data_IF_138362535439
#
_entry.id   IF_138362535439
#
_cell.length_a   1.000
_cell.length_b   1.000
_cell.length_c   1.000
_cell.angle_alpha   90.00
_cell.angle_beta   90.00
_cell.angle_gamma   90.00
#
_symmetry.space_group_name_H-M   'P 1'
#
loop_
_entity.id
_entity.type
_entity.pdbx_description
1 polymer ?
#
# COMPACT_ATOMS: atom_id res chain seq x y z
N UNK A 1 13.26 -20.03 -13.10
CA UNK A 1 13.12 -21.60 -13.91
C UNK A 1 11.53 -21.22 -13.66
N UNK A 2 10.20 -20.28 -14.55
CA UNK A 2 9.02 -20.65 -13.88
C UNK A 2 8.41 -21.75 -14.02
N UNK A 3 7.33 -22.22 -12.91
CA UNK A 3 6.54 -22.85 -13.02
C UNK A 3 5.46 -22.28 -13.67
N UNK A 4 5.57 -22.18 -15.18
CA UNK A 4 4.16 -21.99 -15.79
C UNK A 4 3.21 -22.59 -15.00
N UNK A 5 2.07 -22.35 -14.04
CA UNK A 5 0.72 -22.89 -14.12
C UNK A 5 -0.37 -22.59 -15.47
N UNK A 6 0.16 -24.17 -15.96
CA UNK A 6 -0.60 -24.43 -17.43
C UNK A 6 -1.87 -24.51 -17.51
N UNK A 7 -2.46 -24.28 -16.00
CA UNK A 7 -4.09 -24.39 -15.67
C UNK A 7 -4.96 -23.30 -17.05
N UNK A 8 -4.22 -21.76 -16.45
CA UNK A 8 -5.56 -20.89 -16.94
C UNK A 8 -5.00 -20.63 -18.17
N UNK A 9 -5.64 -20.25 -19.28
CA UNK A 9 -5.54 -20.25 -20.24
C UNK A 9 -6.02 -19.00 -20.66
N UNK A 10 -4.76 -17.74 -21.08
CA UNK A 10 -5.10 -16.94 -21.41
C UNK A 10 -6.70 -16.14 -22.44
N UNK A 11 -7.18 -15.38 -21.99
CA UNK A 11 -8.56 -15.19 -22.83
C UNK A 11 -9.73 -16.38 -22.46
N UNK A 12 -9.61 -17.43 -21.19
CA UNK A 12 -10.24 -17.61 -20.20
C UNK A 12 -11.69 -16.70 -19.62
N UNK A 13 -12.93 -17.15 -19.75
CA UNK A 13 -13.85 -16.31 -18.55
C UNK A 13 -13.43 -16.80 -17.36
N UNK A 14 -13.59 -15.89 -16.63
CA UNK A 14 -12.90 -15.85 -14.90
C UNK A 14 -13.72 -17.03 -14.44
N UNK A 15 -15.00 -17.25 -14.91
CA UNK A 15 -15.37 -18.53 -14.04
C UNK A 15 -14.80 -19.77 -14.33
N UNK A 16 -14.18 -19.55 -15.33
CA UNK A 16 -13.18 -20.73 -15.74
C UNK A 16 -11.60 -20.82 -14.70
N UNK A 17 -11.03 -19.82 -14.40
CA UNK A 17 -9.81 -19.97 -13.52
C UNK A 17 -9.92 -20.43 -12.19
N UNK A 18 -8.85 -21.13 -11.78
CA UNK A 18 -8.45 -22.01 -10.85
C UNK A 18 -8.69 -21.35 -9.64
N UNK A 19 -9.36 -22.11 -8.65
CA UNK A 19 -9.93 -21.17 -7.44
C UNK A 19 -8.97 -21.94 -6.14
N UNK A 20 -8.49 -21.81 -5.00
CA UNK A 20 -8.47 -19.85 -4.20
C UNK A 20 -7.92 -19.06 -5.97
N UNK A 21 -8.24 -17.54 -6.18
CA UNK A 21 -6.87 -16.62 -7.00
C UNK A 21 -7.29 -15.72 -6.49
N UNK A 22 -6.22 -15.09 -6.31
CA UNK A 22 -6.13 -13.74 -6.27
C UNK A 22 -6.69 -12.97 -7.91
N UNK A 23 -7.30 -12.17 -7.89
CA UNK A 23 -8.08 -12.07 -9.22
C UNK A 23 -7.75 -9.83 -9.11
N UNK A 24 -7.48 -9.21 -10.02
CA UNK A 24 -7.52 -7.99 -10.34
C UNK A 24 -8.03 -7.54 -11.36
N UNK A 25 -9.33 -6.55 -10.76
CA UNK A 25 -9.70 -6.46 -12.88
C UNK A 25 -9.08 -5.22 -12.65
N UNK A 26 -9.08 -4.67 -14.02
CA UNK A 26 -7.75 -4.04 -14.96
C UNK A 26 -8.69 -2.86 -14.98
N UNK A 27 -9.95 -2.94 -15.29
CA UNK A 27 -10.58 -1.75 -15.73
C UNK A 27 -10.70 -0.68 -14.13
N UNK A 28 -10.76 -1.50 -13.23
CA UNK A 28 -11.03 -0.27 -11.81
C UNK A 28 -9.32 -0.33 -11.71
N UNK A 29 -8.82 -1.19 -11.69
CA UNK A 29 -7.59 -0.79 -11.41
C UNK A 29 -6.60 0.67 -11.78
N UNK A 30 -6.81 0.57 -13.80
CA UNK A 30 -6.58 1.73 -14.40
C UNK A 30 -7.46 3.03 -14.00
N UNK A 31 -8.73 2.82 -13.62
CA UNK A 31 -9.62 4.07 -13.27
C UNK A 31 -9.11 4.34 -11.80
N UNK A 32 -8.89 3.71 -10.79
CA UNK A 32 -8.20 4.13 -9.53
C UNK A 32 -7.01 4.73 -9.55
N UNK A 33 -6.09 4.69 -10.63
CA UNK A 33 -4.90 4.84 -10.97
C UNK A 33 -5.17 6.53 -11.75
N UNK A 34 -5.76 6.29 -12.18
CA UNK A 34 -6.07 8.02 -12.99
C UNK A 34 -6.57 8.79 -12.30
N UNK A 35 -7.93 8.22 -11.12
CA UNK A 35 -8.70 9.00 -10.52
C UNK A 35 -7.18 10.10 -8.97
N UNK A 36 -6.69 9.35 -9.00
CA UNK A 36 -5.75 9.49 -7.82
C UNK A 36 -4.67 10.24 -8.39
N UNK A 37 -3.78 10.27 -10.19
CA UNK A 37 -3.62 11.30 -11.15
C UNK A 37 -4.35 12.27 -10.56
N UNK A 38 -5.17 12.26 -11.60
CA UNK A 38 -5.84 13.42 -11.69
C UNK A 38 -6.32 14.12 -10.36
N UNK A 39 -6.39 13.73 -8.95
CA UNK A 39 -6.50 14.83 -7.88
C UNK A 39 -5.17 15.26 -7.62
N UNK A 40 -3.56 14.42 -7.92
CA UNK A 40 -2.37 15.21 -7.78
C UNK A 40 -2.54 16.28 -8.61
N UNK A 41 -2.68 16.08 -9.94
CA UNK A 41 -2.75 16.96 -10.82
C UNK A 41 -3.53 18.48 -10.34
N UNK A 42 -4.75 18.29 -10.02
CA UNK A 42 -5.37 19.25 -9.59
C UNK A 42 -5.24 20.12 -8.59
N UNK A 43 -4.62 19.41 -7.24
CA UNK A 43 -4.42 20.42 -6.09
C UNK A 43 -2.99 20.53 -5.89
N UNK A 44 -1.97 19.84 -6.87
CA UNK A 44 -0.69 20.11 -7.01
C UNK A 44 0.40 19.19 -5.98
N UNK A 45 -0.33 18.39 -5.63
CA UNK A 45 0.49 17.55 -4.55
C UNK A 45 1.08 16.41 -5.32
N UNK A 46 2.24 16.28 -5.47
CA UNK A 46 2.82 14.61 -5.91
C UNK A 46 2.13 13.69 -5.02
N UNK A 47 1.69 12.53 -5.88
CA UNK A 47 1.60 10.94 -5.64
C UNK A 47 2.53 9.85 -5.70
N UNK A 48 2.96 9.88 -4.49
CA UNK A 48 4.21 8.69 -4.33
C UNK A 48 3.94 7.29 -3.84
N UNK A 49 2.86 6.30 -4.80
CA UNK A 49 2.00 5.73 -4.50
C UNK A 49 3.05 4.37 -3.74
N UNK A 50 2.16 3.43 -2.45
CA UNK A 50 3.16 2.84 -1.63
C UNK A 50 3.25 1.34 -2.74
N UNK A 51 4.59 1.13 -2.51
CA UNK A 51 4.46 -0.66 -3.35
C UNK A 51 4.43 -1.51 -2.42
N UNK A 52 4.12 -0.99 -1.08
CA UNK A 52 3.76 -2.62 -0.23
C UNK A 52 2.35 -3.13 -0.54
N UNK A 53 1.53 -2.62 -1.25
CA UNK A 53 0.08 -2.87 -1.45
C UNK A 53 0.09 -3.52 -2.48
N UNK A 54 0.87 -3.92 -3.47
CA UNK A 54 0.56 -4.96 -4.71
C UNK A 54 1.80 -5.67 -4.85
N UNK A 55 3.32 -4.75 -4.22
CA UNK A 55 4.72 -5.52 -4.32
C UNK A 55 5.46 -6.08 -6.06
N UNK A 56 4.76 -5.45 -6.89
CA UNK A 56 4.50 -5.54 -8.21
C UNK A 56 4.97 -4.82 -9.11
N UNK A 57 6.28 -4.45 -9.74
CA UNK A 57 6.93 -3.49 -10.67
C UNK A 57 5.83 -2.57 -11.76
N UNK A 58 5.61 -4.15 -12.47
CA UNK A 58 4.23 -3.41 -13.61
C UNK A 58 3.32 -2.57 -13.25
N UNK A 59 2.47 -2.85 -11.85
CA UNK A 59 1.72 -1.71 -11.06
C UNK A 59 2.19 -0.43 -11.44
N UNK A 60 3.50 -0.72 -10.39
CA UNK A 60 4.25 0.57 -10.05
C UNK A 60 4.77 1.55 -11.09
N UNK A 61 5.14 0.82 -12.77
CA UNK A 61 5.20 1.59 -13.72
C UNK A 61 3.66 2.13 -14.44
N UNK A 62 2.47 1.70 -13.88
CA UNK A 62 1.28 2.17 -14.70
C UNK A 62 0.89 3.47 -13.57
N UNK A 63 1.38 3.41 -12.03
CA UNK A 63 1.54 4.82 -11.35
C UNK A 63 2.20 5.91 -12.02
N UNK A 64 3.54 5.17 -12.71
CA UNK A 64 4.38 6.10 -13.05
C UNK A 64 4.29 6.78 -14.07
N UNK A 65 3.81 6.39 -15.20
CA UNK A 65 3.32 6.37 -16.62
C UNK A 65 1.80 7.47 -16.18
N UNK A 66 1.26 7.29 -15.09
CA UNK A 66 0.26 8.34 -14.91
C UNK A 66 0.61 9.53 -14.18
N UNK A 67 1.89 9.75 -13.88
CA UNK A 67 2.31 10.72 -13.37
C UNK A 67 3.12 10.87 -11.93
N UNK A 68 2.90 9.13 -11.11
CA UNK A 68 3.28 9.17 -9.95
C UNK A 68 5.04 9.92 -9.73
N UNK A 69 5.28 10.87 -8.56
CA UNK A 69 6.68 11.49 -8.33
C UNK A 69 7.92 10.03 -7.78
N UNK A 70 7.23 9.09 -7.86
CA UNK A 70 8.26 7.90 -7.30
C UNK A 70 7.41 6.76 -6.46
N UNK A 71 8.15 5.92 -5.95
CA UNK A 71 7.26 4.98 -5.29
C UNK A 71 7.84 5.06 -3.78
N UNK A 72 6.77 4.79 -3.46
CA UNK A 72 7.19 4.17 -1.20
C UNK A 72 7.19 2.64 -1.32
N UNK A 73 8.58 1.74 -0.90
CA UNK A 73 8.62 0.92 -0.08
C UNK A 73 8.84 0.96 1.13
N UNK A 74 8.14 -0.25 1.85
CA UNK A 74 8.15 -0.14 3.02
C UNK A 74 9.66 -0.82 3.85
N UNK A 75 10.20 -1.80 2.90
CA UNK A 75 11.47 -2.71 3.21
C UNK A 75 12.45 -2.67 2.40
N UNK A 76 14.37 -3.18 2.35
CA UNK A 76 14.89 -2.63 1.59
C UNK A 76 14.77 -3.91 0.29
N UNK A 77 14.41 -5.10 0.78
CA UNK A 77 13.79 -5.87 -0.51
C UNK A 77 12.43 -5.66 -1.32
N UNK A 78 11.70 -5.09 -0.81
CA UNK A 78 10.42 -4.37 -1.71
C UNK A 78 11.50 -3.22 -2.81
N UNK A 79 12.21 -2.43 -2.03
CA UNK A 79 12.99 -1.21 -2.77
C UNK A 79 14.41 -2.41 -3.94
N UNK A 80 14.59 -3.09 -4.16
CA UNK A 80 15.54 -3.90 -5.05
C UNK A 80 14.49 -3.96 -5.61
N UNK A 81 13.51 -5.03 -5.43
CA UNK A 81 12.43 -5.74 -6.34
C UNK A 81 11.75 -4.51 -7.94
N UNK A 82 11.70 -3.21 -7.58
CA UNK A 82 11.04 -1.84 -7.87
C UNK A 82 12.19 -2.02 -8.67
N UNK A 83 13.26 -1.26 -7.91
CA UNK A 83 14.68 -1.05 -8.26
C UNK A 83 15.06 -2.16 -9.82
N UNK A 84 15.16 -3.44 -9.25
CA UNK A 84 15.34 -4.29 -10.44
C UNK A 84 14.07 -4.26 -11.62
N UNK A 85 13.16 -3.83 -10.88
CA UNK A 85 11.81 -3.87 -12.23
C UNK A 85 12.03 -2.44 -12.76
N UNK A 86 12.93 -1.79 -13.09
CA UNK A 86 13.01 -0.12 -13.85
C UNK A 86 12.46 0.69 -12.90
N UNK A 87 12.56 0.58 -11.56
CA UNK A 87 11.38 1.58 -11.21
C UNK A 87 13.18 2.91 -10.25
N UNK A 88 13.05 4.11 -10.75
CA UNK A 88 14.22 4.66 -10.71
C UNK A 88 13.99 6.27 -9.27
N UNK A 89 13.11 6.30 -8.93
CA UNK A 89 13.08 7.37 -7.47
C UNK A 89 12.52 6.67 -6.61
N UNK A 90 13.23 5.90 -5.43
CA UNK A 90 12.20 5.25 -4.42
C UNK A 90 12.34 5.69 -3.35
N UNK A 91 11.24 5.81 -2.02
CA UNK A 91 11.46 6.41 -1.16
C UNK A 91 11.25 5.14 -0.05
N UNK A 92 12.12 4.76 0.80
CA UNK A 92 11.38 4.13 2.09
C UNK A 92 11.06 4.50 3.37
N UNK A 93 9.78 4.72 3.23
CA UNK A 93 9.03 5.27 4.46
C UNK A 93 9.07 3.90 5.25
N UNK A 94 9.97 3.85 6.34
CA UNK A 94 10.86 3.76 7.12
C UNK A 94 11.99 3.19 7.19
N UNK A 95 12.52 2.87 8.55
CA UNK A 95 13.82 3.39 9.08
C UNK A 95 14.62 1.77 9.00
N UNK A 96 16.16 2.22 8.46
CA UNK A 96 16.83 0.67 7.92
C UNK A 96 17.62 0.81 8.89
N UNK A 97 17.75 -0.54 10.05
CA UNK A 97 18.87 -0.48 10.54
C UNK A 97 19.54 -1.88 10.57
N UNK A 98 20.95 -2.01 10.48
CA UNK A 98 21.74 -3.11 10.21
C UNK A 98 22.43 -3.50 9.23
N UNK A 99 24.03 -3.71 9.63
CA UNK A 99 24.62 -3.86 8.34
C UNK A 99 24.40 -4.63 7.01
N UNK A 100 23.94 -5.65 7.31
CA UNK A 100 23.19 -6.36 6.00
C UNK A 100 22.06 -5.97 5.09
N UNK A 101 21.34 -4.93 6.02
CA UNK A 101 20.51 -4.61 5.26
C UNK A 101 21.05 -2.99 4.33
N UNK A 102 22.03 -1.83 5.12
CA UNK A 102 22.66 -0.76 4.52
C UNK A 102 23.36 -1.34 4.15
N UNK A 103 24.09 -2.64 3.64
CA UNK A 103 24.70 -2.82 2.67
C UNK A 103 24.07 -3.00 0.94
N UNK A 104 22.98 -3.42 1.24
CA UNK A 104 21.79 -3.64 0.59
C UNK A 104 21.21 -2.79 -0.65
N UNK A 105 21.08 -1.88 1.17
CA UNK A 105 20.36 -0.52 0.12
C UNK A 105 21.48 0.56 -0.09
N UNK A 106 22.48 0.75 0.05
CA UNK A 106 23.43 1.27 -0.73
C UNK A 106 23.86 0.72 -2.05
N UNK A 107 24.14 -0.46 -2.46
CA UNK A 107 23.64 -1.18 -3.87
C UNK A 107 22.78 -0.72 -4.58
N UNK A 108 21.27 -0.52 -3.73
CA UNK A 108 20.32 -0.21 -5.00
C UNK A 108 20.47 1.27 -5.26
N UNK A 109 21.14 2.12 -4.41
CA UNK A 109 21.71 3.67 -4.25
C UNK A 109 22.54 3.67 -5.66
N UNK A 110 22.99 2.81 -6.64
CA UNK A 110 23.97 3.10 -7.26
C UNK A 110 23.49 3.09 -8.59
N UNK A 111 21.99 2.76 -8.19
CA UNK A 111 21.68 2.58 -9.88
C UNK A 111 20.03 3.45 -9.97
N UNK A 112 19.64 3.93 -8.89
CA UNK A 112 18.73 4.45 -8.30
C UNK A 112 18.38 5.52 -7.39
N UNK A 113 17.98 6.61 -7.31
CA UNK A 113 17.39 7.82 -6.79
C UNK A 113 16.83 7.02 -5.42
N UNK A 114 17.67 6.69 -3.89
CA UNK A 114 17.02 6.36 -2.84
C UNK A 114 16.85 6.94 -1.32
N UNK A 115 15.64 7.38 -0.94
CA UNK A 115 15.71 7.98 -0.09
C UNK A 115 15.03 7.22 1.30
N UNK A 116 16.07 7.51 2.02
CA UNK A 116 14.99 6.95 3.88
C UNK A 116 14.65 7.72 4.77
N UNK A 117 13.87 6.88 5.29
CA UNK A 117 13.28 7.84 6.97
C UNK A 117 14.40 7.71 7.58
N UNK A 118 14.41 8.55 8.76
CA UNK A 118 15.34 8.35 9.69
C UNK A 118 15.11 9.17 11.34
N UNK A 119 15.25 8.59 12.25
CA UNK A 119 14.72 8.87 13.29
C UNK A 119 15.29 8.82 14.45
N UNK A 120 16.91 8.44 14.46
CA UNK A 120 17.47 8.55 15.44
C UNK A 120 19.37 8.49 14.61
N UNK A 121 20.17 9.18 15.38
CA UNK A 121 21.44 9.19 15.24
C UNK A 121 22.57 8.46 14.75
N UNK A 122 22.12 7.14 15.54
CA UNK A 122 22.78 6.17 15.83
C UNK A 122 22.83 5.23 14.27
N UNK A 123 21.38 5.57 13.68
CA UNK A 123 21.37 4.86 12.41
C UNK A 123 21.42 5.82 11.13
N UNK A 124 21.83 7.16 11.54
CA UNK A 124 22.09 7.70 10.54
C UNK A 124 23.84 7.38 10.30
N UNK A 125 24.50 7.52 11.55
CA UNK A 125 25.70 7.25 12.02
C UNK A 125 26.34 6.02 10.93
N UNK A 126 25.66 4.70 10.90
CA UNK A 126 25.83 3.73 10.71
C UNK A 126 25.63 3.48 8.88
N UNK A 127 24.60 4.53 8.49
CA UNK A 127 24.06 4.67 7.06
C UNK A 127 25.36 5.60 6.55
N UNK A 128 25.34 6.55 7.37
CA UNK A 128 26.49 7.83 6.69
C UNK A 128 27.88 6.52 6.64
N UNK A 129 28.35 5.89 7.30
CA UNK A 129 29.70 4.83 7.06
C UNK A 129 29.11 4.24 6.08
N UNK A 130 27.65 3.54 5.66
CA UNK A 130 27.91 2.40 4.73
C UNK A 130 27.87 3.09 2.87
N UNK A 131 27.06 4.53 2.95
CA UNK A 131 26.99 4.72 2.03
C UNK A 131 28.33 5.48 1.97
N UNK A 132 29.52 5.93 2.38
CA UNK A 132 30.88 6.45 2.34
C UNK A 132 31.49 5.64 1.72
N UNK A 133 31.54 4.20 2.20
CA UNK A 133 32.31 2.91 1.67
C UNK A 133 31.90 2.72 0.29
N UNK A 134 30.44 2.94 0.33
CA UNK A 134 29.88 2.35 -1.41
C UNK A 134 30.17 3.63 -2.31
N UNK A 135 30.59 4.71 -2.06
CA UNK A 135 31.02 5.66 -2.68
C UNK A 135 29.47 6.23 -3.30
N UNK A 136 28.95 6.31 -2.47
CA UNK A 136 27.16 6.59 -2.64
C UNK A 136 26.41 7.94 -1.94
N UNK A 137 25.82 8.87 -2.20
CA UNK A 137 24.99 9.88 -1.73
C UNK A 137 23.40 9.42 -1.27
N UNK A 138 23.26 8.87 0.24
CA UNK A 138 22.00 8.42 0.45
C UNK A 138 21.09 9.86 0.70
N UNK A 139 20.15 9.96 0.31
CA UNK A 139 18.59 10.77 0.72
C UNK A 139 18.27 10.67 2.20
N UNK A 140 18.22 10.91 2.74
CA UNK A 140 17.16 10.89 4.20
C UNK A 140 16.16 11.99 4.49
N UNK A 141 15.28 11.38 4.72
CA UNK A 141 14.04 12.24 5.44
C UNK A 141 14.03 12.10 6.95
N UNK A 142 13.75 13.36 7.61
CA UNK A 142 13.33 13.04 9.42
C UNK A 142 12.20 12.39 9.29
N UNK A 143 11.85 11.46 9.98
CA UNK A 143 10.66 10.64 10.33
C UNK A 143 10.08 10.99 11.63
N UNK A 144 8.58 12.16 11.34
CA UNK A 144 8.43 12.85 12.72
C UNK A 144 7.03 11.78 13.46
N UNK A 145 7.23 11.65 14.45
CA UNK A 145 5.68 11.12 15.22
C UNK A 145 4.62 12.33 14.96
N UNK A 146 3.71 11.99 13.93
CA UNK A 146 3.03 13.46 14.02
C UNK A 146 1.31 12.72 15.08
N UNK A 147 1.81 11.19 15.99
CA UNK A 147 0.63 10.90 16.52
C UNK A 147 0.47 9.41 16.45
N UNK A 148 0.77 8.57 16.00
CA UNK A 148 0.61 7.44 15.85
C UNK A 148 1.21 6.33 16.25
N UNK A 149 2.65 7.37 17.48
CA UNK A 149 3.38 6.41 18.51
C UNK A 149 3.95 4.86 17.72
N UNK A 150 4.15 5.19 16.80
CA UNK A 150 5.06 3.85 16.21
C UNK A 150 6.62 3.76 16.04
N UNK A 151 6.89 4.98 15.18
CA UNK A 151 7.91 5.51 14.68
C UNK A 151 8.17 6.95 14.71
N UNK A 152 9.41 7.17 14.73
CA UNK A 152 9.68 8.86 14.50
C UNK A 152 10.17 9.77 15.79
N UNK A 153 10.82 10.55 15.45
CA UNK A 153 11.23 11.62 16.50
C UNK A 153 10.09 12.68 17.01
N UNK A 154 9.64 12.91 18.20
CA UNK A 154 9.12 13.53 18.46
C UNK A 154 8.85 15.50 17.62
N UNK A 155 8.03 16.12 17.38
CA UNK A 155 7.91 17.56 16.45
C UNK A 155 8.49 18.01 16.96
N UNK A 156 9.01 19.07 15.91
CA UNK A 156 9.49 20.78 16.45
C UNK A 156 11.33 20.55 16.64
N UNK A 157 11.47 20.95 17.92
CA UNK A 157 12.91 21.37 17.83
C UNK A 157 13.75 19.81 18.24
N UNK A 158 13.39 18.45 18.38
CA UNK A 158 14.01 17.50 18.28
C UNK A 158 14.26 16.72 17.20
N UNK A 159 12.88 16.74 15.97
CA UNK A 159 13.43 17.18 14.77
C UNK A 159 14.08 18.03 13.74
N UNK A 160 13.88 18.85 14.29
CA UNK A 160 14.73 19.94 14.17
C UNK A 160 16.55 19.80 14.10
N UNK A 161 16.78 19.31 15.34
CA UNK A 161 18.16 19.47 16.10
C UNK A 161 18.35 17.86 15.00
N UNK A 162 17.35 16.65 14.89
CA UNK A 162 18.40 15.99 14.03
C UNK A 162 18.35 15.96 12.96
N UNK A 163 17.96 16.95 11.67
CA UNK A 163 18.10 17.14 10.70
C UNK A 163 19.15 17.94 10.80
N UNK A 164 19.70 18.77 11.69
CA UNK A 164 20.79 20.14 11.07
C UNK A 164 22.11 19.00 11.92
N UNK A 165 21.85 18.16 11.65
CA UNK A 165 22.99 16.74 12.16
C UNK A 165 23.27 16.28 10.69
N UNK A 166 21.98 15.51 10.50
CA UNK A 166 21.78 14.83 9.10
C UNK A 166 22.16 15.99 7.74
N UNK A 167 22.12 16.77 7.97
CA UNK A 167 22.57 18.01 6.82
C UNK A 167 24.32 18.43 6.26
N UNK A 168 24.80 18.02 7.21
CA UNK A 168 26.26 18.28 7.43
C UNK A 168 27.02 16.38 7.42
N UNK A 169 26.14 15.65 7.55
CA UNK A 169 26.87 14.02 7.08
C UNK A 169 27.38 13.70 5.66
N UNK A 170 28.58 13.39 5.73
CA UNK A 170 29.10 13.16 4.34
C UNK A 170 28.08 11.78 3.61
N UNK A 171 28.11 12.10 2.48
CA UNK A 171 27.35 10.87 1.87
C UNK A 171 25.82 10.69 2.32
N UNK A 172 25.06 11.69 3.07
CA UNK A 172 23.61 11.81 3.42
C UNK A 172 23.20 13.27 2.53
N UNK A 173 22.23 13.42 2.21
CA UNK A 173 21.32 14.07 1.59
C UNK A 173 20.14 14.11 2.43
N UNK A 174 19.90 15.70 3.47
CA UNK A 174 18.45 15.76 3.65
C UNK A 174 17.42 16.56 2.63
N UNK A 175 16.69 15.49 2.49
CA UNK A 175 15.47 16.02 1.92
C UNK A 175 14.15 16.86 2.25
N UNK A 176 14.51 16.79 3.36
CA UNK A 176 13.16 17.00 4.29
C UNK A 176 12.47 15.86 5.63
N UNK A 177 10.80 15.85 5.63
CA UNK A 177 10.43 15.50 6.60
C UNK A 177 9.30 14.53 5.69
N UNK A 178 8.52 13.45 6.68
CA UNK A 178 7.95 12.53 7.12
C UNK A 178 7.16 12.53 8.16
N UNK A 179 5.83 12.12 7.85
CA UNK A 179 4.82 11.85 8.79
C UNK A 179 3.58 11.16 8.54
N UNK A 180 3.81 9.93 9.09
CA UNK A 180 2.54 9.58 8.58
C UNK A 180 1.27 8.72 9.87
N UNK A 181 0.62 8.85 10.20
CA UNK A 181 -0.48 8.26 11.16
C UNK A 181 -1.55 7.19 10.57
N UNK A 182 -0.95 6.16 10.34
CA UNK A 182 -1.70 5.11 9.59
C UNK A 182 -2.99 4.79 10.54
N UNK A 183 -3.40 5.00 11.91
CA UNK A 183 -4.59 5.23 12.57
C UNK A 183 -5.48 6.13 11.91
N UNK A 184 -5.38 7.04 10.95
CA UNK A 184 -6.51 7.89 10.72
C UNK A 184 -6.97 7.18 9.20
N UNK A 185 -6.42 6.09 8.80
CA UNK A 185 -6.76 5.51 7.60
C UNK A 185 -8.17 5.09 7.61
N UNK A 186 -8.77 4.31 9.02
CA UNK A 186 -9.81 3.90 9.31
C UNK A 186 -10.85 4.27 9.86
N UNK A 187 -10.53 5.80 10.41
CA UNK A 187 -11.38 6.36 11.58
C UNK A 187 -12.58 6.66 10.73
N UNK A 188 -13.57 5.81 11.08
CA UNK A 188 -14.94 5.93 10.58
C UNK A 188 -15.83 7.74 11.15
N UNK A 189 -16.27 7.67 9.48
CA UNK A 189 -16.68 8.86 9.22
C UNK A 189 -15.76 10.25 8.06
N UNK A 190 -16.03 10.75 7.36
CA UNK A 190 -15.37 11.62 6.50
C UNK A 190 -14.51 12.34 7.43
N UNK A 191 -15.79 13.26 8.43
CA UNK A 191 -15.63 14.52 8.87
C UNK A 191 -14.85 14.38 10.40
N UNK A 192 -14.67 13.30 11.20
CA UNK A 192 -13.78 13.32 11.81
C UNK A 192 -12.95 12.51 11.44
N UNK A 193 -12.43 11.47 10.31
CA UNK A 193 -11.52 11.34 9.86
C UNK A 193 -10.53 12.92 9.39
N UNK A 194 -11.02 13.82 8.69
CA UNK A 194 -10.54 14.98 8.08
C UNK A 194 -10.13 15.89 9.18
N UNK A 195 -10.68 15.82 10.24
CA UNK A 195 -10.48 16.70 11.07
C UNK A 195 -9.05 16.30 12.21
N UNK A 196 -9.15 14.78 12.27
CA UNK A 196 -8.36 14.16 12.90
C UNK A 196 -6.84 14.26 11.79
N UNK A 197 -7.05 14.06 10.95
CA UNK A 197 -5.80 14.25 9.70
C UNK A 197 -5.27 15.67 9.64
N UNK A 198 -5.94 16.78 9.69
CA UNK A 198 -5.39 18.43 9.92
C UNK A 198 -4.84 18.34 11.31
N UNK A 199 -5.39 17.96 12.48
CA UNK A 199 -4.81 17.98 13.81
C UNK A 199 -3.02 17.37 13.75
N UNK A 200 -3.17 15.90 13.50
CA UNK A 200 -1.75 15.46 13.16
C UNK A 200 -0.95 16.21 12.61
N UNK A 201 -1.57 16.51 11.07
CA UNK A 201 -0.54 17.13 10.09
C UNK A 201 0.00 18.32 10.34
N UNK A 202 -0.63 19.36 11.54
CA UNK A 202 -0.84 20.29 12.50
C UNK A 202 0.91 20.31 12.89
N UNK A 203 1.35 19.15 13.46
CA UNK A 203 2.40 19.08 14.30
C UNK A 203 3.56 19.14 12.91
N UNK A 204 3.71 18.18 11.75
CA UNK A 204 4.35 17.68 10.86
C UNK A 204 4.46 20.06 10.38
N UNK A 205 3.26 20.72 9.74
CA UNK A 205 3.63 21.81 9.18
C UNK A 205 4.38 22.64 10.05
N UNK A 206 4.22 22.70 10.94
CA UNK A 206 5.04 23.09 12.81
C UNK A 206 6.11 22.45 12.43
N UNK A 207 7.08 21.58 12.66
CA UNK A 207 8.18 21.21 12.20
C UNK A 207 8.90 21.63 10.82
N UNK A 208 7.97 21.77 9.74
CA UNK A 208 8.35 22.44 8.47
C UNK A 208 8.98 23.81 8.63
N UNK A 209 7.77 24.43 9.32
CA UNK A 209 8.23 26.11 9.44
C UNK A 209 9.30 26.16 9.97
N UNK A 210 9.68 25.10 11.36
CA UNK A 210 11.72 25.76 11.64
C UNK A 210 12.48 24.65 10.99
N UNK A 211 12.37 23.94 9.87
CA UNK A 211 13.34 23.86 8.70
C UNK A 211 13.23 24.71 7.59
N UNK A 212 12.05 25.49 7.60
CA UNK A 212 12.20 26.58 6.69
C UNK A 212 13.22 28.01 7.22
N UNK A 213 12.63 28.27 8.42
CA UNK A 213 13.44 29.40 9.29
C UNK A 213 14.83 28.93 9.25
N UNK A 214 15.37 27.57 9.19
CA UNK A 214 17.01 27.52 9.48
C UNK A 214 17.47 27.52 7.98
N UNK A 215 16.60 27.16 6.99
CA UNK A 215 17.12 26.98 4.96
C UNK A 215 17.54 26.02 5.19
N UNK A 216 17.09 25.00 6.12
CA UNK A 216 17.48 23.48 5.92
C UNK A 216 16.40 22.99 4.36
N UNK A 217 16.33 21.73 3.78
CA UNK A 217 15.47 21.36 2.63
C UNK A 217 14.54 20.67 2.71
N UNK A 218 13.47 21.02 2.21
CA UNK A 218 12.15 20.80 2.35
C UNK A 218 12.11 20.13 0.79
N UNK A 219 12.40 19.56 0.09
CA UNK A 219 12.23 18.97 -1.10
C UNK A 219 10.84 17.82 -0.97
N UNK A 220 11.15 17.15 0.25
CA UNK A 220 9.69 16.35 0.68
C UNK A 220 9.47 16.71 1.18
N UNK A 221 8.13 16.86 2.17
CA UNK A 221 7.30 16.94 3.02
C UNK A 221 6.18 15.52 2.54
N UNK A 222 6.29 14.76 3.27
CA UNK A 222 5.50 13.60 2.80
C UNK A 222 4.62 12.86 4.14
N UNK A 223 3.38 12.05 3.63
CA UNK A 223 2.67 11.94 4.73
C UNK A 223 1.44 10.68 3.85
N UNK A 224 0.54 10.78 4.83
CA UNK A 224 -1.02 10.44 4.30
C UNK A 224 -0.99 9.25 3.46
N UNK A 225 -2.23 8.36 3.84
CA UNK A 225 -3.02 7.23 2.86
C UNK A 225 -3.89 7.00 1.92
N UNK A 226 -4.52 6.00 1.81
CA UNK A 226 -6.00 6.03 0.63
C UNK A 226 -6.80 6.39 1.95
N UNK A 227 -7.16 6.72 3.15
CA UNK A 227 -7.98 7.19 3.46
C UNK A 227 -8.35 8.15 3.95
N UNK A 228 -7.03 9.24 3.92
CA UNK A 228 -6.73 10.45 4.03
C UNK A 228 -6.46 11.28 2.79
N UNK A 229 -6.53 10.87 1.81
CA UNK A 229 -5.87 11.50 0.47
C UNK A 229 -6.01 12.16 0.36
N UNK A 230 -7.58 12.64 0.58
CA UNK A 230 -8.52 13.47 0.05
C UNK A 230 -8.06 15.14 1.02
N UNK A 231 -7.70 14.70 2.44
CA UNK A 231 -7.75 16.09 3.42
C UNK A 231 -6.21 16.09 3.80
N UNK A 232 -5.02 15.24 3.59
CA UNK A 232 -3.84 15.50 3.57
C UNK A 232 -2.97 16.00 2.55
N UNK A 233 -3.63 15.47 1.25
CA UNK A 233 -3.45 16.00 -0.31
C UNK A 233 -3.27 17.42 -0.33
N UNK A 234 -3.99 18.09 0.63
CA UNK A 234 -4.65 19.17 0.33
C UNK A 234 -4.02 20.33 1.44
N UNK A 235 -2.99 20.05 2.10
CA UNK A 235 -2.31 20.52 3.72
C UNK A 235 -1.32 21.29 2.58
N UNK A 236 -1.20 22.72 2.76
CA UNK A 236 0.00 23.57 2.44
C UNK A 236 0.79 23.04 2.98
N UNK A 237 1.86 23.14 1.71
CA UNK A 237 3.09 22.72 2.46
C UNK A 237 3.58 21.43 2.24
N UNK A 238 2.74 20.08 2.16
CA UNK A 238 2.46 19.14 1.47
C UNK A 238 3.05 18.70 0.20
N UNK A 239 4.69 18.19 0.10
CA UNK A 239 5.38 17.68 -1.19
C UNK A 239 4.33 16.87 -2.06
N UNK A 240 4.28 15.68 -1.53
CA UNK A 240 3.87 14.27 -1.76
C UNK A 240 2.80 13.87 -0.89
N UNK A 241 2.00 12.50 -1.22
CA UNK A 241 1.19 11.86 -0.36
C UNK A 241 1.23 10.37 -0.71
N UNK A 242 1.51 9.39 0.19
CA UNK A 242 1.52 7.59 0.22
C UNK A 242 0.41 6.85 0.18
N UNK A 243 0.01 7.22 -0.96
CA UNK A 243 -1.25 6.49 -0.89
C UNK A 243 -0.93 4.66 -1.31
N UNK A 244 -1.48 3.66 -0.76
CA UNK A 244 -1.19 2.92 -1.53
C UNK A 244 -2.63 2.08 -1.98
N UNK A 245 -3.41 1.79 -0.93
CA UNK A 245 -4.45 0.77 -0.92
C UNK A 245 -5.12 1.17 -2.02
N UNK A 246 -5.39 2.16 -2.56
CA UNK A 246 -6.84 3.08 -3.27
C UNK A 246 -6.64 2.68 -4.85
N UNK A 247 -5.27 1.58 -4.94
CA UNK A 247 -5.76 0.92 -6.42
C UNK A 247 -6.41 -0.21 -6.48
N UNK A 248 -6.74 -0.96 -4.92
CA UNK A 248 -7.23 -2.13 -4.90
C UNK A 248 -8.74 -1.78 -4.67
N UNK A 249 -8.67 -0.85 -3.14
CA UNK A 249 -9.78 -0.95 -1.83
C UNK A 249 -9.90 -2.43 -1.30
N UNK A 250 -10.54 -2.43 -0.15
CA UNK A 250 -11.21 -3.86 0.48
C UNK A 250 -12.16 -3.77 1.21
N UNK A 251 -12.50 -4.48 2.11
CA UNK A 251 -13.78 -4.17 3.21
C UNK A 251 -13.72 -3.18 4.26
N UNK A 252 -12.40 -3.21 4.65
CA UNK A 252 -12.31 -2.07 5.48
C UNK A 252 -12.48 -0.95 5.19
N UNK A 253 -11.77 -0.75 4.45
CA UNK A 253 -11.71 0.90 3.88
C UNK A 253 -12.71 1.13 3.40
N UNK A 254 -13.99 0.16 2.56
CA UNK A 254 -15.42 0.51 2.57
C UNK A 254 -16.26 0.82 3.61
N UNK A 255 -15.88 0.52 4.74
CA UNK A 255 -16.88 0.84 5.52
C UNK A 255 -16.00 2.21 6.54
N UNK A 256 -15.21 2.42 5.95
CA UNK A 256 -15.15 3.67 7.06
C UNK A 256 -15.69 5.32 6.83
N UNK A 257 -16.64 5.19 5.97
CA UNK A 257 -17.36 6.27 5.46
C UNK A 257 -17.04 6.98 4.35
N UNK A 258 -17.24 7.71 3.16
CA UNK A 258 -16.91 9.00 2.47
C UNK A 258 -17.86 10.06 2.86
N UNK A 259 -17.80 11.08 1.99
CA UNK A 259 -18.26 12.25 2.01
C UNK A 259 -19.68 12.17 1.77
N UNK A 260 -20.21 10.94 1.14
CA UNK A 260 -21.68 11.54 0.78
C UNK A 260 -22.41 10.16 1.57
N UNK A 261 -21.92 9.76 2.03
CA UNK A 261 -22.57 8.59 3.17
C UNK A 261 -21.49 7.81 3.95
N UNK A 262 -22.18 6.59 4.32
CA UNK A 262 -21.50 5.70 5.10
C UNK A 262 -20.05 4.59 4.12
N UNK A 263 -20.36 4.91 3.42
CA UNK A 263 -19.19 3.45 2.49
C UNK A 263 -18.31 4.88 1.78
N UNK A 264 -17.30 4.43 1.69
CA UNK A 264 -15.81 5.14 1.05
C UNK A 264 -15.81 4.16 -0.39
N UNK A 265 -16.33 5.52 -1.24
CA UNK A 265 -16.75 4.56 -2.45
C UNK A 265 -15.89 5.94 -3.88
N UNK A 266 -14.99 6.60 -3.30
CA UNK A 266 -13.90 7.18 -3.92
C UNK A 266 -13.29 6.66 -4.84
N UNK A 267 -13.03 4.99 -4.84
CA UNK A 267 -12.53 3.89 -5.76
C UNK A 267 -13.17 3.17 -5.64
N UNK A 268 -12.66 2.16 -6.96
CA UNK A 268 -13.28 0.81 -7.05
C UNK A 268 -12.64 -0.38 -6.11
N UNK A 269 -13.28 -1.27 -5.91
CA UNK A 269 -12.45 -2.30 -5.23
C UNK A 269 -12.08 -3.36 -6.68
N UNK A 270 -10.99 -3.56 -6.72
CA UNK A 270 -10.44 -4.03 -7.74
C UNK A 270 -9.71 -5.09 -7.82
N UNK A 271 -10.10 -5.71 -6.34
CA UNK A 271 -9.39 -7.06 -6.19
C UNK A 271 -10.25 -7.65 -5.12
N UNK A 272 -10.59 -9.10 -5.57
CA UNK A 272 -11.02 -10.01 -5.19
C UNK A 272 -9.86 -11.41 -5.17
N UNK A 273 -10.74 -12.14 -3.65
CA UNK A 273 -10.02 -13.46 -4.35
C UNK A 273 -11.53 -14.24 -5.00
N UNK A 274 -11.32 -14.78 -5.92
CA UNK A 274 -11.97 -16.12 -6.27
C UNK A 274 -12.33 -17.53 -5.45
N UNK A 275 -13.23 -17.64 -5.30
CA UNK A 275 -13.47 -19.09 -4.21
C UNK A 275 -14.29 -19.77 -4.76
N UNK A 276 -14.72 -21.22 -5.26
CA UNK A 276 -15.42 -22.53 -5.43
C UNK A 276 -16.95 -22.94 -4.04
N UNK A 277 -17.53 -22.83 -4.60
CA UNK A 277 -18.62 -23.73 -3.68
C UNK A 277 -18.18 -25.14 -3.89
N UNK A 278 -17.56 -25.41 -3.04
CA UNK A 278 -16.76 -26.98 -3.05
C UNK A 278 -17.66 -28.31 -1.77
N UNK A 279 -18.66 -27.56 -1.07
CA UNK A 279 -19.69 -28.58 -0.53
C UNK A 279 -21.31 -27.75 -0.09
N UNK A 280 -22.20 -28.12 -0.18
CA UNK A 280 -23.37 -27.97 0.23
C UNK A 280 -23.86 -28.30 0.92
N UNK A 281 -23.89 -28.45 2.63
CA UNK A 281 -23.87 -29.56 3.94
C UNK A 281 -25.27 -29.52 4.03
N UNK A 282 -25.84 -28.21 4.26
CA UNK A 282 -27.45 -27.77 4.29
C UNK A 282 -27.84 -26.67 3.73
N UNK A 283 -29.13 -26.41 3.91
CA UNK A 283 -29.79 -25.57 3.89
C UNK A 283 -29.28 -23.68 3.71
N UNK A 284 -29.03 -23.47 4.91
CA UNK A 284 -28.19 -22.45 5.19
C UNK A 284 -26.67 -22.32 5.06
N UNK A 285 -25.41 -22.96 4.86
CA UNK A 285 -24.55 -23.34 5.30
C UNK A 285 -23.87 -24.18 3.64
N UNK A 286 -22.74 -23.18 2.95
CA UNK A 286 -21.88 -24.07 2.15
C UNK A 286 -20.43 -23.34 2.62
N UNK A 287 -19.72 -23.97 1.98
CA UNK A 287 -18.09 -23.96 2.07
C UNK A 287 -17.41 -23.72 0.68
N UNK A 288 -16.62 -22.75 1.13
CA UNK A 288 -15.39 -22.24 -0.54
C UNK A 288 -14.63 -22.86 -0.30
N UNK A 289 -13.66 -22.94 -0.89
CA UNK A 289 -12.58 -23.47 -0.93
C UNK A 289 -11.23 -22.27 -0.53
N UNK A 290 -11.44 -21.12 -0.09
CA UNK A 290 -10.71 -20.35 0.71
C UNK A 290 -10.89 -20.21 2.04
N UNK A 291 -9.91 -20.55 2.51
CA UNK A 291 -9.75 -20.23 3.93
C UNK A 291 -8.51 -19.34 4.04
N UNK A 292 -8.04 -19.45 5.45
CA UNK A 292 -7.16 -18.66 6.22
C UNK A 292 -5.47 -18.73 4.83
N UNK A 293 -5.49 -19.55 4.30
CA UNK A 293 -4.57 -19.42 3.38
C UNK A 293 -4.65 -18.59 2.16
N UNK A 294 -5.87 -18.38 1.76
CA UNK A 294 -6.26 -17.80 0.56
C UNK A 294 -6.63 -16.00 1.11
N UNK A 295 -7.23 -15.75 2.10
CA UNK A 295 -7.55 -14.67 2.39
C UNK A 295 -7.19 -14.16 4.12
N UNK A 296 -6.51 -13.45 4.33
CA UNK A 296 -5.99 -12.20 5.84
C UNK A 296 -7.51 -12.06 6.22
N UNK A 297 -6.98 -12.22 7.47
CA UNK A 297 -8.50 -11.87 8.69
C UNK A 297 -7.87 -10.90 9.66
N UNK A 298 -6.98 -10.45 9.69
CA UNK A 298 -6.56 -9.20 10.80
C UNK A 298 -7.44 -8.02 10.69
N UNK A 299 -8.08 -8.03 9.87
CA UNK A 299 -9.16 -6.24 9.84
C UNK A 299 -10.71 -7.81 9.61
N UNK A 300 -10.48 -8.67 9.98
CA UNK A 300 -12.42 -9.56 9.88
C UNK A 300 -12.23 -10.07 8.83
N UNK A 301 -13.51 -10.75 8.99
CA UNK A 301 -13.65 -11.56 7.40
C UNK A 301 -13.81 -10.90 6.13
N UNK A 302 -13.54 -11.69 5.07
CA UNK A 302 -13.74 -11.21 3.36
C UNK A 302 -15.40 -10.68 3.81
N UNK A 303 -15.50 -9.60 2.90
CA UNK A 303 -17.01 -10.04 2.37
C UNK A 303 -17.78 -10.64 0.80
N UNK A 304 -18.82 -10.97 0.54
CA UNK A 304 -19.27 -11.76 -0.46
C UNK A 304 -19.61 -10.18 -1.32
N UNK A 305 -19.44 -10.56 -2.97
CA UNK A 305 -19.20 -9.22 -3.18
C UNK A 305 -20.40 -9.14 -4.70
N UNK A 306 -20.87 -10.65 -5.21
CA UNK A 306 -21.79 -11.02 -6.03
C UNK A 306 -22.99 -11.74 -5.66
N UNK A 307 -22.93 -12.28 -3.99
CA UNK A 307 -24.06 -12.94 -3.66
C UNK A 307 -24.80 -11.99 -2.45
N UNK A 308 -25.86 -11.16 -2.55
CA UNK A 308 -26.30 -10.84 -1.94
C UNK A 308 -27.25 -11.80 -0.84
N UNK A 309 -27.10 -11.62 0.68
CA UNK A 309 -28.06 -12.27 1.77
C UNK A 309 -26.87 -13.38 1.75
N UNK A 310 -25.92 -13.32 1.54
CA UNK A 310 -24.45 -14.42 1.97
C UNK A 310 -23.92 -13.33 3.20
N UNK A 311 -23.25 -13.94 3.75
CA UNK A 311 -21.69 -13.62 4.28
C UNK A 311 -20.63 -14.57 4.82
N UNK A 312 -19.29 -14.47 4.75
CA UNK A 312 -18.15 -15.32 4.50
C UNK A 312 -17.63 -15.35 5.78
N UNK A 313 -17.11 -16.27 6.39
CA UNK A 313 -16.41 -16.25 7.57
C UNK A 313 -15.46 -17.70 7.32
N UNK A 314 -13.92 -16.84 7.86
CA UNK A 314 -13.28 -18.14 7.81
C UNK A 314 -13.29 -19.72 8.75
N UNK A 315 -13.17 -20.76 8.29
CA UNK A 315 -13.45 -22.08 8.65
C UNK A 315 -12.54 -23.08 8.72
N UNK A 316 -10.88 -22.55 8.96
CA UNK A 316 -9.87 -23.62 8.82
C UNK A 316 -8.89 -22.85 7.22
N UNK A 317 -7.91 -23.60 7.46
CA UNK A 317 -6.72 -23.35 6.53
C UNK A 317 -7.14 -22.88 5.04
N UNK A 318 -8.27 -23.67 4.57
CA UNK A 318 -8.46 -23.83 3.17
C UNK A 318 -10.18 -23.78 3.07
N UNK A 319 -10.80 -23.43 3.83
CA UNK A 319 -12.05 -24.02 4.18
C UNK A 319 -12.78 -22.13 4.42
N UNK A 320 -13.47 -22.05 4.31
CA UNK A 320 -14.58 -20.56 4.26
C UNK A 320 -15.60 -21.13 4.00
N UNK A 321 -17.01 -20.60 5.35
CA UNK A 321 -18.26 -20.74 5.00
C UNK A 321 -18.72 -19.85 4.62
N UNK A 322 -20.34 -19.82 3.54
CA UNK A 322 -21.03 -18.76 3.17
C UNK A 322 -22.00 -19.23 3.96
N UNK A 323 -22.84 -18.22 4.67
CA UNK A 323 -23.85 -18.60 5.78
C UNK A 323 -25.18 -17.66 5.13
N UNK A 324 -26.09 -18.24 5.17
CA UNK A 324 -27.43 -17.18 4.99
C UNK A 324 -27.67 -16.10 6.06
N UNK A 325 -27.33 -15.17 5.61
CA UNK A 325 -28.12 -13.66 6.51
C UNK A 325 -28.48 -12.68 5.92
N UNK A 326 -29.73 -13.24 4.54
CA UNK A 326 -30.61 -12.36 4.14
C UNK A 326 -30.93 -12.80 3.05
N UNK A 327 -32.13 -12.22 2.00
CA UNK A 327 -32.79 -12.65 0.78
C UNK A 327 -31.84 -12.98 -0.13
N UNK A 328 -31.47 -14.15 -0.67
CA UNK A 328 -30.29 -14.03 -2.21
C UNK A 328 -30.69 -15.49 -2.45
N UNK A 329 -30.18 -15.58 -3.80
CA UNK A 329 -29.95 -16.44 -4.29
C UNK A 329 -29.42 -17.44 -3.92
N UNK A 330 -29.64 -19.02 -3.80
CA UNK A 330 -28.45 -19.85 -3.34
C UNK A 330 -27.42 -20.62 -4.08
N UNK A 331 -26.08 -19.87 -4.09
CA UNK A 331 -25.40 -20.36 -5.25
C UNK A 331 -25.22 -21.99 -5.65
N UNK A 332 -24.83 -22.32 -6.28
CA UNK A 332 -24.74 -23.60 -6.88
C UNK A 332 -23.34 -24.44 -6.59
N UNK A 333 -22.78 -25.63 -6.13
CA UNK A 333 -21.74 -26.59 -6.25
C UNK A 333 -21.31 -26.10 -7.47
N UNK A 334 -19.92 -26.09 -7.11
CA UNK A 334 -19.05 -25.62 -8.08
C UNK A 334 -19.33 -23.95 -8.94
N UNK A 335 -19.72 -23.48 -8.25
CA UNK A 335 -20.07 -22.34 -8.60
C UNK A 335 -19.14 -21.17 -7.90
N UNK A 336 -18.30 -20.21 -8.80
CA UNK A 336 -17.17 -19.39 -8.41
C UNK A 336 -17.89 -18.16 -7.56
N UNK A 337 -17.30 -17.51 -6.49
CA UNK A 337 -17.60 -16.43 -6.20
C UNK A 337 -16.63 -15.46 -5.42
N UNK A 338 -17.25 -14.19 -5.78
CA UNK A 338 -16.13 -12.43 -5.50
C UNK A 338 -15.83 -13.21 -4.13
N UNK A 339 -14.70 -13.27 -2.95
CA UNK A 339 -14.76 -12.53 -2.00
C UNK A 339 -13.86 -11.02 -2.06
N UNK A 340 -14.24 -10.29 -1.40
CA UNK A 340 -13.28 -8.84 -1.21
C UNK A 340 -12.34 -9.23 0.11
N UNK A 341 -11.47 -9.13 0.10
CA UNK A 341 -10.59 -9.07 0.91
C UNK A 341 -10.86 -8.30 2.28
N UNK A 342 -10.81 -8.68 3.65
CA UNK A 342 -10.78 -7.33 4.83
C UNK A 342 -9.72 -6.61 4.53
N UNK A 343 -8.30 -6.77 4.22
CA UNK A 343 -7.28 -5.91 4.05
C UNK A 343 -6.70 -6.32 2.55
N UNK A 344 -6.29 -5.70 1.82
CA UNK A 344 -5.35 -6.19 0.74
C UNK A 344 -3.82 -6.24 0.81
N UNK A 345 -3.05 -5.68 1.16
CA UNK A 345 -2.10 -5.72 1.45
C UNK A 345 -1.63 -7.01 2.43
N UNK A 346 -2.25 -7.76 3.36
CA UNK A 346 -1.89 -8.58 3.82
C UNK A 346 -2.28 -10.11 3.10
N UNK A 347 -3.31 -9.80 2.04
CA UNK A 347 -4.26 -10.80 1.43
C UNK A 347 -3.08 -10.79 0.43
N UNK A 348 -2.35 -9.90 0.03
CA UNK A 348 -1.76 -9.91 -1.54
C UNK A 348 -0.50 -10.75 -1.15
N UNK A 349 0.18 -10.94 0.06
CA UNK A 349 1.45 -11.21 0.50
C UNK A 349 1.30 -12.53 0.35
N UNK A 350 -0.15 -13.41 0.71
CA UNK A 350 -0.10 -14.88 0.55
C UNK A 350 -0.26 -15.10 -0.75
N UNK A 351 -0.13 -14.81 -2.00
CA UNK A 351 -0.29 -14.91 -3.10
C UNK A 351 1.10 -14.80 -4.08
N UNK A 352 1.87 -15.59 -4.87
CA UNK A 352 2.63 -15.57 -6.45
C UNK A 352 2.41 -14.59 -7.19
N UNK A 353 0.70 -14.39 -7.32
CA UNK A 353 0.59 -13.85 -9.04
C UNK A 353 -0.58 -13.46 -8.74
N UNK A 354 -1.12 -12.34 -9.51
CA UNK A 354 -2.38 -11.66 -9.70
C UNK A 354 -2.53 -12.44 -10.83
N UNK A 355 -4.18 -12.89 -11.22
CA UNK A 355 -5.43 -13.16 -12.33
C UNK A 355 -5.47 -11.82 -12.67
N UNK A 356 -5.09 -11.53 -13.64
CA UNK A 356 -5.59 -10.14 -14.14
C UNK A 356 -6.86 -10.28 -14.90
N UNK A 357 -8.00 -9.43 -14.92
CA UNK A 357 -9.33 -9.46 -16.06
C UNK A 357 -9.43 -8.35 -16.38
N UNK A 358 -9.86 -8.63 -17.71
CA UNK A 358 -10.42 -7.28 -18.11
C UNK A 358 -11.80 -7.94 -18.92
N UNK A 359 -13.03 -7.38 -18.91
CA UNK A 359 -14.08 -7.66 -19.14
C UNK A 359 -14.48 -8.79 -19.04
N UNK A 360 -14.19 -9.37 -17.99
CA UNK A 360 -14.64 -10.47 -17.37
C UNK A 360 -13.54 -11.90 -17.69
N UNK A 361 -12.22 -11.53 -18.48
CA UNK A 361 -11.51 -12.36 -19.06
C UNK A 361 -10.63 -12.51 -18.88
N UNK A 362 -9.70 -13.16 -18.26
CA UNK A 362 -8.17 -13.45 -17.94
C UNK A 362 -6.98 -13.17 -19.51
N UNK A 363 -6.68 -11.75 -18.73
CA UNK A 363 -6.29 -10.87 -19.78
C UNK A 363 -4.80 -11.06 -19.70
N UNK A 364 -4.05 -11.16 -18.39
CA UNK A 364 -2.86 -11.66 -17.93
C UNK A 364 -2.42 -12.44 -16.72
N UNK A 365 -1.29 -13.07 -16.03
CA UNK A 365 -1.16 -13.13 -14.74
C UNK A 365 0.04 -12.34 -14.66
N UNK A 366 0.22 -12.04 -13.66
CA UNK A 366 1.28 -10.59 -12.97
C UNK A 366 2.02 -11.57 -11.80
N UNK A 367 3.10 -11.61 -11.90
CA UNK A 367 3.83 -12.44 -10.87
C UNK A 367 4.28 -11.23 -9.39
N UNK A 368 3.62 -11.28 -8.62
CA UNK A 368 3.49 -10.84 -7.42
C UNK A 368 5.30 -11.10 -7.06
N UNK A 369 6.72 -9.83 -7.53
CA UNK A 369 7.24 -10.56 -7.77
C UNK A 369 8.38 -9.90 -5.89
N UNK A 370 7.65 -8.63 -5.58
CA UNK A 370 8.07 -8.42 -3.99
C UNK A 370 7.31 -9.67 -2.91
N UNK A 371 6.48 -10.51 -3.15
CA UNK A 371 6.26 -11.37 -1.93
C UNK A 371 7.36 -11.85 -1.06
N UNK A 372 6.67 -11.83 -0.06
CA UNK A 372 7.62 -11.88 1.16
C UNK A 372 9.20 -11.29 1.57
N UNK A 373 9.31 -10.23 0.76
CA UNK A 373 10.35 -9.48 0.42
C UNK A 373 10.64 -8.46 1.78
N UNK A 374 10.35 -8.86 3.17
CA UNK A 374 10.00 -8.27 4.21
C UNK A 374 11.06 -7.79 4.94
N UNK A 375 12.74 -7.61 4.33
CA UNK A 375 13.74 -8.27 5.05
C UNK A 375 14.64 -6.82 4.59
#
# INVERSE_FOLDING_TARGET
MGIEHAWDRIGCPVEEIDTPALLVDLNRLEGNIRRMAEFGARTGVGIRPHGKAHKTPIIAQFQLTAGAVGICCQKVGEAEVMVAGGIRDVLLSNEVVGVAKLARLVSIAKIARVTVAVDALEAADALEVAARRAGVTMGVVVDVDVGQGRCGVAPGDLALRLAEKLAVMPGLSLRGLQGYQGKLQHVVGHAARAQAARQANARLMETRSLFEARGLPLEIVTGGGTGTYDTEGAIPGMTDIQPGSYIFMDREYREIGGRSGPVFDDFACALTVLATVMSAPTADRLVVDAGLKALSNDAGPAAVVDLPGWEYTPAGDEHGLLMICGDGRRPRLGEVVHLLPSHCDTTVNLYDQFHVVRDGRLEAVWRIAGRGRVR
#
